data_IF_230566094826
#
_entry.id   IF_230566094826
#
_cell.length_a   1.000
_cell.length_b   1.000
_cell.length_c   1.000
_cell.angle_alpha   90.00
_cell.angle_beta   90.00
_cell.angle_gamma   90.00
#
_symmetry.space_group_name_H-M   'P 1'
#
loop_
_entity.id
_entity.type
_entity.pdbx_description
1 polymer ?
#
# COMPACT_ATOMS: atom_id res chain seq x y z
N UNK A 1 45.90 -30.68 5.11
CA UNK A 1 44.45 -30.85 4.57
C UNK A 1 43.73 -29.02 5.14
N UNK A 2 43.26 -28.46 3.87
CA UNK A 2 42.63 -26.99 4.43
C UNK A 2 40.88 -27.39 3.80
N UNK A 3 40.39 -28.03 5.05
CA UNK A 3 38.86 -27.61 4.65
C UNK A 3 38.54 -26.65 4.18
N UNK A 4 37.93 -26.46 3.16
CA UNK A 4 37.03 -25.40 2.78
C UNK A 4 35.48 -25.60 3.44
N UNK A 5 35.21 -24.81 4.14
CA UNK A 5 33.93 -24.60 4.45
C UNK A 5 32.75 -23.45 3.34
N UNK A 6 32.08 -24.22 2.72
CA UNK A 6 31.22 -23.65 1.83
C UNK A 6 29.90 -23.03 2.65
N UNK A 7 30.20 -21.78 2.66
CA UNK A 7 29.08 -21.04 3.04
C UNK A 7 27.75 -21.39 2.18
N UNK A 8 26.91 -22.01 2.63
CA UNK A 8 25.85 -21.77 2.00
C UNK A 8 24.52 -21.02 2.30
N UNK A 9 24.97 -19.95 1.39
CA UNK A 9 24.04 -18.32 1.53
C UNK A 9 23.06 -19.11 1.52
N UNK A 10 21.95 -19.11 2.16
CA UNK A 10 20.38 -19.01 2.15
C UNK A 10 20.21 -18.28 1.94
N UNK A 11 19.33 -17.38 0.68
CA UNK A 11 18.58 -16.70 1.21
C UNK A 11 17.43 -16.70 1.50
N UNK A 12 16.99 -15.05 2.28
CA UNK A 12 15.80 -15.55 2.55
C UNK A 12 14.63 -15.66 2.05
N UNK A 13 13.36 -16.33 2.32
CA UNK A 13 12.48 -16.11 1.26
C UNK A 13 11.72 -15.05 1.30
N UNK A 14 11.19 -14.95 0.09
CA UNK A 14 10.38 -13.94 -0.69
C UNK A 14 9.01 -14.11 -0.63
N UNK A 15 8.54 -13.01 -0.95
CA UNK A 15 6.73 -13.05 -0.86
C UNK A 15 6.45 -13.80 -2.36
N UNK A 16 7.48 -13.78 -3.66
CA UNK A 16 7.15 -14.85 -4.57
C UNK A 16 7.19 -16.02 -4.02
N UNK A 17 8.28 -16.78 -3.42
CA UNK A 17 8.22 -18.04 -2.85
C UNK A 17 7.30 -18.35 -1.76
N UNK A 18 6.44 -17.77 -0.91
CA UNK A 18 5.52 -17.93 -0.31
C UNK A 18 4.17 -18.12 -1.42
N UNK A 19 3.80 -17.19 -2.29
CA UNK A 19 3.04 -17.17 -3.00
C UNK A 19 2.76 -18.24 -4.02
N UNK A 20 4.57 -18.92 -4.31
CA UNK A 20 4.26 -20.18 -5.30
C UNK A 20 4.40 -21.66 -4.58
N UNK A 21 4.35 -21.27 -3.38
CA UNK A 21 4.61 -22.45 -2.33
C UNK A 21 3.22 -22.90 -2.06
N UNK A 22 1.99 -21.41 -2.20
CA UNK A 22 0.53 -21.67 -1.53
C UNK A 22 0.76 -21.33 -0.13
N UNK A 23 1.51 -21.11 0.48
CA UNK A 23 1.73 -20.98 1.68
C UNK A 23 0.77 -19.64 2.29
N UNK A 24 1.07 -18.30 0.79
CA UNK A 24 0.12 -17.09 1.00
C UNK A 24 -0.33 -17.01 0.39
N UNK A 25 -1.94 -16.12 0.49
CA UNK A 25 -2.57 -15.56 -0.93
C UNK A 25 -2.50 -13.41 -0.73
N UNK A 26 -1.66 -13.32 -1.69
CA UNK A 26 -2.05 -11.85 -1.75
C UNK A 26 -3.11 -11.62 -2.21
N UNK A 27 -4.07 -10.60 -1.63
CA UNK A 27 -5.27 -10.03 -1.95
C UNK A 27 -4.89 -9.25 -3.28
N UNK A 28 -5.39 -8.81 -4.49
CA UNK A 28 -5.63 -7.66 -4.90
C UNK A 28 -6.64 -6.77 -4.81
N UNK A 29 -6.10 -5.29 -4.94
CA UNK A 29 -7.14 -4.17 -4.83
C UNK A 29 -6.64 -3.63 -5.57
N UNK A 30 -7.54 -2.93 -6.89
CA UNK A 30 -7.67 -1.94 -7.88
C UNK A 30 -8.07 -0.40 -7.13
N UNK A 31 -7.25 0.59 -7.32
CA UNK A 31 -7.79 1.94 -7.31
C UNK A 31 -7.75 2.45 -8.34
N UNK A 32 -8.69 2.95 -8.90
CA UNK A 32 -8.47 3.88 -10.42
C UNK A 32 -9.08 5.42 -9.59
N UNK A 33 -8.14 6.12 -10.26
CA UNK A 33 -8.28 7.61 -9.92
C UNK A 33 -9.05 8.15 -11.52
N UNK A 34 -10.06 8.97 -10.97
CA UNK A 34 -10.79 9.30 -12.26
C UNK A 34 -9.91 10.45 -13.39
N UNK A 35 -11.05 9.93 -14.16
CA UNK A 35 -10.10 10.47 -15.65
C UNK A 35 -9.88 11.99 -15.55
N UNK A 36 -9.18 12.70 -16.36
CA UNK A 36 -9.02 14.22 -15.68
C UNK A 36 -8.89 14.52 -17.42
N UNK A 37 -10.09 15.27 -17.55
CA UNK A 37 -10.61 15.78 -19.09
C UNK A 37 -10.23 17.46 -18.72
N UNK A 38 -8.97 18.07 -19.25
CA UNK A 38 -8.80 19.46 -19.75
C UNK A 38 -10.03 20.18 -19.55
N UNK A 39 -10.38 21.43 -18.93
CA UNK A 39 -11.37 22.22 -19.52
C UNK A 39 -11.53 22.82 -20.65
N UNK A 40 -10.46 22.70 -21.22
CA UNK A 40 -10.86 23.02 -22.67
C UNK A 40 -10.82 21.71 -23.61
N UNK A 41 -11.10 20.49 -23.18
CA UNK A 41 -11.20 19.85 -24.13
C UNK A 41 -12.80 19.38 -23.60
N UNK A 42 -13.29 19.31 -25.47
CA UNK A 42 -14.78 18.83 -25.45
C UNK A 42 -14.73 17.57 -26.08
N UNK A 43 -14.95 16.61 -25.84
CA UNK A 43 -14.58 15.40 -25.58
C UNK A 43 -16.10 14.60 -27.11
N UNK A 44 -16.87 15.40 -27.26
CA UNK A 44 -17.53 15.33 -28.46
C UNK A 44 -17.77 15.64 -29.58
N UNK A 45 -16.24 16.91 -29.55
CA UNK A 45 -15.77 17.19 -30.94
C UNK A 45 -15.26 16.54 -32.02
N UNK A 46 -15.61 16.19 -33.07
CA UNK A 46 -15.05 15.32 -34.19
C UNK A 46 -14.04 15.77 -34.80
N UNK A 47 -13.92 17.29 -34.68
CA UNK A 47 -12.89 17.37 -34.91
C UNK A 47 -11.32 17.27 -35.20
N UNK A 48 -11.18 16.94 -33.67
CA UNK A 48 -10.43 16.92 -33.12
C UNK A 48 -9.74 15.53 -32.86
N UNK A 49 -8.71 14.63 -32.93
CA UNK A 49 -8.09 13.31 -32.36
C UNK A 49 -7.94 13.45 -30.94
N UNK A 50 -8.77 12.50 -30.64
CA UNK A 50 -8.61 11.97 -28.59
C UNK A 50 -7.65 11.20 -28.51
N UNK A 51 -6.63 11.45 -27.93
CA UNK A 51 -5.57 10.21 -27.70
C UNK A 51 -5.76 10.45 -25.87
N UNK A 52 -6.20 9.25 -25.46
CA UNK A 52 -6.01 8.83 -23.96
C UNK A 52 -4.49 8.14 -23.94
N UNK A 53 -3.91 8.72 -22.86
CA UNK A 53 -2.91 8.65 -22.32
C UNK A 53 -2.40 8.03 -20.31
N UNK A 54 -2.70 6.60 -20.45
CA UNK A 54 -2.42 5.87 -19.18
C UNK A 54 -1.61 5.83 -18.96
N UNK A 55 -1.26 6.56 -18.02
CA UNK A 55 0.02 6.31 -17.15
C UNK A 55 0.54 5.17 -16.44
N UNK A 56 1.60 4.34 -16.34
CA UNK A 56 1.90 2.92 -16.30
C UNK A 56 1.18 3.06 -14.94
N UNK A 57 0.46 1.40 -13.98
CA UNK A 57 0.03 1.50 -12.78
C UNK A 57 1.21 1.91 -11.47
N UNK A 58 0.77 2.12 -10.78
CA UNK A 58 1.83 1.59 -9.57
C UNK A 58 1.71 1.18 -8.58
N UNK A 59 2.31 -0.14 -8.55
CA UNK A 59 1.95 -1.05 -7.49
C UNK A 59 2.55 -0.54 -5.76
N UNK A 60 1.73 -1.07 -4.68
CA UNK A 60 2.07 -0.66 -3.57
C UNK A 60 2.14 -2.04 -2.65
N UNK A 61 2.37 -2.58 -2.00
CA UNK A 61 2.31 -3.64 -0.94
C UNK A 61 1.68 -2.70 0.45
N UNK A 62 0.23 -2.80 0.85
CA UNK A 62 0.32 -2.31 2.15
C UNK A 62 -1.48 -3.00 2.24
N UNK A 63 -1.81 -1.66 2.95
CA UNK A 63 -3.45 -2.41 3.75
C UNK A 63 -4.07 -0.51 3.55
N UNK A 64 -4.97 -0.78 3.31
CA UNK A 64 -6.52 0.35 3.57
C UNK A 64 -7.16 0.41 5.27
N UNK A 65 -6.54 1.25 5.64
CA UNK A 65 -7.36 0.83 7.32
C UNK A 65 -8.16 2.18 7.56
N UNK A 66 -9.23 2.43 7.74
CA UNK A 66 -10.56 2.90 8.32
C UNK A 66 -10.15 3.61 10.10
N UNK A 67 -9.71 5.17 10.06
CA UNK A 67 -9.43 5.75 11.26
C UNK A 67 -10.28 5.55 12.54
N UNK A 68 -11.85 5.12 11.85
CA UNK A 68 -12.51 4.81 12.72
C UNK A 68 -12.80 3.22 13.38
N UNK A 69 -12.21 2.18 12.46
CA UNK A 69 -12.20 1.31 13.15
C UNK A 69 -10.97 1.08 13.58
N UNK A 70 -10.33 1.89 13.90
CA UNK A 70 -9.30 1.69 14.35
C UNK A 70 -9.36 2.54 15.73
N UNK A 71 -9.65 3.56 16.25
CA UNK A 71 -10.16 4.35 17.22
C UNK A 71 -11.09 3.39 17.97
N UNK A 72 -12.23 2.62 17.41
CA UNK A 72 -13.06 1.42 17.95
C UNK A 72 -12.57 0.27 18.46
N UNK A 73 -11.30 -0.41 17.70
CA UNK A 73 -10.83 -1.05 18.11
C UNK A 73 -10.00 -0.89 19.23
N UNK A 74 -9.00 0.20 19.29
CA UNK A 74 -8.41 0.69 20.62
C UNK A 74 -9.14 0.59 21.72
N UNK A 75 -10.28 1.15 21.83
CA UNK A 75 -11.56 1.46 23.17
C UNK A 75 -12.08 0.28 23.20
N UNK A 76 -12.43 -0.43 22.60
CA UNK A 76 -12.77 -2.34 22.92
C UNK A 76 -11.80 -2.70 23.82
N UNK A 77 -10.19 -2.36 23.35
CA UNK A 77 -9.54 -3.26 23.93
C UNK A 77 -9.09 -2.21 25.52
N UNK A 78 -9.41 -1.29 25.70
CA UNK A 78 -8.92 -0.15 26.99
C UNK A 78 -7.66 0.67 26.43
N UNK A 79 -7.44 0.69 25.48
CA UNK A 79 -5.92 1.65 24.50
C UNK A 79 -6.69 3.07 24.23
N UNK A 80 -8.01 3.25 24.38
CA UNK A 80 -7.89 4.86 23.83
C UNK A 80 -8.10 6.06 24.97
N UNK A 81 -7.45 6.42 24.02
CA UNK A 81 -7.25 7.92 25.09
C UNK A 81 -8.42 8.68 25.28
N UNK A 82 -8.49 10.12 25.51
CA UNK A 82 -9.67 10.66 25.88
C UNK A 82 -10.56 10.92 24.91
N UNK A 83 -9.92 11.15 24.08
CA UNK A 83 -10.36 11.46 22.37
C UNK A 83 -10.42 10.84 21.14
N UNK A 84 -11.13 10.34 20.41
CA UNK A 84 -10.59 9.76 19.17
C UNK A 84 -9.36 10.41 18.31
N UNK A 85 -9.20 11.64 17.83
CA UNK A 85 -7.57 12.54 17.70
C UNK A 85 -6.50 12.31 18.66
N UNK A 86 -6.86 11.99 19.64
CA UNK A 86 -5.78 12.02 20.56
C UNK A 86 -5.52 9.72 20.35
N UNK A 87 -6.24 9.78 20.23
CA UNK A 87 -5.92 7.92 20.50
C UNK A 87 -5.09 7.93 18.90
N UNK A 88 -5.63 8.52 17.58
CA UNK A 88 -5.33 8.21 16.10
C UNK A 88 -3.78 8.78 16.23
N UNK A 89 -3.25 9.70 16.67
CA UNK A 89 -2.08 10.73 16.74
C UNK A 89 -1.00 9.79 17.51
N UNK A 90 -1.65 9.49 18.91
CA UNK A 90 -0.59 8.65 19.57
C UNK A 90 -0.24 6.90 18.74
N UNK A 91 -1.18 6.23 17.76
CA UNK A 91 -1.32 5.17 16.59
C UNK A 91 -0.25 5.84 15.87
N UNK A 92 -0.07 6.92 14.95
CA UNK A 92 0.64 7.42 14.31
C UNK A 92 2.53 8.15 14.63
N UNK A 93 2.13 8.46 15.80
CA UNK A 93 3.49 8.47 16.72
C UNK A 93 3.85 7.36 16.53
N UNK A 94 3.65 6.36 16.96
CA UNK A 94 3.88 4.95 17.12
C UNK A 94 4.91 4.42 15.82
N UNK A 95 3.74 4.59 15.49
CA UNK A 95 4.11 4.04 13.81
C UNK A 95 5.35 4.90 12.97
N UNK A 96 5.31 6.09 13.01
CA UNK A 96 6.34 6.54 12.90
C UNK A 96 7.85 6.60 13.48
N UNK A 97 7.58 6.66 14.68
CA UNK A 97 9.43 6.29 15.20
C UNK A 97 9.47 4.34 15.50
N UNK A 98 8.48 3.94 14.99
CA UNK A 98 9.20 1.78 14.93
C UNK A 98 9.15 1.74 13.59
N UNK A 99 8.70 2.51 12.27
CA UNK A 99 8.74 2.06 11.02
C UNK A 99 9.08 3.34 10.20
N UNK A 100 9.17 4.58 10.80
CA UNK A 100 9.67 5.91 9.55
C UNK A 100 8.12 6.12 8.77
N UNK A 101 7.43 6.08 9.14
CA UNK A 101 5.95 5.94 8.12
C UNK A 101 5.85 7.26 8.65
N UNK A 102 5.43 8.13 7.93
CA UNK A 102 4.77 9.26 7.85
C UNK A 102 3.89 9.97 6.57
N UNK A 103 3.34 10.90 6.52
CA UNK A 103 2.27 11.40 5.20
C UNK A 103 3.12 11.99 4.33
N UNK A 104 2.58 11.62 3.24
CA UNK A 104 3.31 11.60 1.96
C UNK A 104 4.86 10.49 1.69
N UNK A 105 5.49 9.31 2.51
CA UNK A 105 5.97 8.82 2.53
C UNK A 105 5.59 7.90 3.41
N UNK A 106 4.82 6.40 2.75
CA UNK A 106 4.11 5.65 3.42
C UNK A 106 3.11 5.56 3.84
N UNK A 107 2.65 6.41 4.20
CA UNK A 107 1.02 6.99 4.33
C UNK A 107 0.24 8.02 3.70
N UNK A 108 -0.69 7.52 3.46
CA UNK A 108 -1.39 8.64 2.61
C UNK A 108 -3.05 8.38 2.91
N UNK A 109 -3.48 9.66 2.60
CA UNK A 109 -5.26 9.76 3.03
C UNK A 109 -6.00 9.92 1.50
N UNK A 110 -7.15 9.06 2.03
CA UNK A 110 -7.66 8.68 0.31
C UNK A 110 -9.23 8.46 1.03
N UNK A 111 -9.99 8.96 0.38
CA UNK A 111 -11.51 8.80 0.54
C UNK A 111 -12.44 7.33 -0.52
N UNK A 112 -12.48 6.87 -0.14
CA UNK A 112 -13.13 5.72 -0.81
C UNK A 112 -14.35 5.03 -0.18
N UNK A 113 -15.56 5.24 -1.18
CA UNK A 113 -16.58 4.93 -0.83
C UNK A 113 -17.44 5.49 -0.28
N UNK A 114 -17.11 7.33 -0.07
CA UNK A 114 -17.63 8.09 0.81
C UNK A 114 -16.65 8.39 1.82
N UNK A 115 -15.80 7.04 2.70
CA UNK A 115 -15.14 7.04 3.86
C UNK A 115 -13.47 8.06 3.66
N UNK A 116 -13.31 8.25 4.81
CA UNK A 116 -12.08 8.74 4.81
C UNK A 116 -11.35 7.37 5.00
N UNK A 117 -10.18 6.58 4.22
CA UNK A 117 -9.37 5.98 4.77
C UNK A 117 -7.83 6.07 4.77
N UNK A 118 -6.95 5.24 5.66
CA UNK A 118 -5.72 5.71 5.42
C UNK A 118 -4.91 4.36 5.01
N UNK A 119 -4.35 4.70 3.66
CA UNK A 119 -3.56 4.03 3.08
C UNK A 119 -1.92 3.52 3.44
N UNK A 120 -1.40 2.98 4.18
CA UNK A 120 -0.11 2.53 4.54
C UNK A 120 0.54 1.33 3.46
N UNK A 121 2.07 1.89 3.09
CA UNK A 121 2.44 0.84 1.96
C UNK A 121 3.79 0.95 2.94
N UNK A 122 4.41 -0.62 2.03
CA UNK A 122 5.65 -0.74 3.01
C UNK A 122 6.52 -0.65 1.66
N UNK A 123 6.17 -0.79 0.57
CA UNK A 123 7.19 -0.77 -1.03
C UNK A 123 6.10 -0.09 -1.98
N UNK A 124 6.41 0.95 -3.09
CA UNK A 124 6.06 1.25 -3.87
C UNK A 124 6.83 1.26 -5.14
N UNK A 125 6.40 0.65 -6.48
CA UNK A 125 6.96 0.13 -7.84
C UNK A 125 6.04 0.44 -8.60
N UNK A 126 6.42 1.12 -10.11
CA UNK A 126 6.17 0.42 -11.31
C UNK A 126 5.88 -0.69 -11.90
N UNK A 127 7.04 -1.23 -11.43
CA UNK A 127 6.79 -2.89 -11.65
C UNK A 127 5.85 -3.96 -10.83
N UNK A 128 5.05 -4.72 -10.76
CA UNK A 128 4.54 -5.74 -10.02
C UNK A 128 5.94 -6.76 -9.69
N UNK A 129 6.74 -6.97 -9.96
CA UNK A 129 7.34 -7.90 -9.64
C UNK A 129 8.62 -7.87 -8.64
N UNK A 130 9.00 -6.03 -8.29
CA UNK A 130 9.51 -5.56 -7.00
C UNK A 130 8.88 -5.92 -5.74
N UNK A 131 7.67 -5.93 -6.14
CA UNK A 131 6.44 -6.35 -4.81
C UNK A 131 6.60 -7.82 -4.14
N UNK A 132 6.77 -8.60 -5.26
CA UNK A 132 7.18 -10.14 -5.13
C UNK A 132 9.02 -10.46 -4.76
N UNK A 133 9.64 -9.01 -4.38
CA UNK A 133 10.97 -9.67 -4.24
C UNK A 133 11.16 -9.11 -2.87
N UNK A 134 10.07 -8.40 -2.14
CA UNK A 134 10.28 -8.31 -0.61
C UNK A 134 10.18 -9.45 0.29
N UNK A 135 11.35 -9.13 1.49
CA UNK A 135 11.20 -10.79 2.32
C UNK A 135 9.99 -10.97 2.94
N UNK A 136 9.96 -12.12 3.50
CA UNK A 136 8.75 -12.06 4.19
C UNK A 136 8.68 -11.78 5.76
N UNK A 137 10.22 -11.57 6.32
CA UNK A 137 10.44 -10.84 7.66
C UNK A 137 10.29 -9.67 7.50
N UNK A 138 10.08 -8.67 6.34
CA UNK A 138 10.23 -7.50 6.23
C UNK A 138 8.12 -7.16 6.45
N UNK A 139 7.59 -8.53 5.37
CA UNK A 139 6.49 -8.22 5.74
C UNK A 139 5.26 -8.36 7.06
N UNK A 140 6.50 -9.00 7.54
CA UNK A 140 5.68 -9.30 8.82
C UNK A 140 6.16 -8.70 10.15
N UNK A 141 7.12 -7.93 10.19
CA UNK A 141 7.51 -6.82 10.65
C UNK A 141 5.86 -5.47 10.64
N UNK A 142 6.13 -4.87 9.26
CA UNK A 142 5.34 -4.55 9.06
C UNK A 142 3.43 -4.97 9.07
N UNK A 143 3.32 -6.12 9.33
CA UNK A 143 2.05 -6.39 9.43
C UNK A 143 1.54 -6.00 11.16
N UNK A 144 3.30 -6.46 11.93
CA UNK A 144 3.12 -6.44 13.40
C UNK A 144 3.03 -5.14 13.69
N UNK A 145 3.96 -4.07 13.29
CA UNK A 145 3.92 -2.71 13.22
C UNK A 145 2.66 -2.06 13.38
N UNK A 146 1.54 -2.29 12.32
CA UNK A 146 0.18 -1.83 12.19
C UNK A 146 -0.31 -2.49 13.09
N UNK A 147 -0.30 -3.69 13.63
CA UNK A 147 -1.39 -4.78 14.40
C UNK A 147 -2.34 -5.05 13.74
N UNK A 148 -1.90 -6.24 11.87
CA UNK A 148 -2.95 -6.41 11.52
C UNK A 148 -2.46 -8.25 11.44
N UNK A 149 -3.88 -8.55 11.47
CA UNK A 149 -3.93 -10.11 11.65
C UNK A 149 -3.97 -10.87 9.97
N UNK A 150 -3.98 -10.36 9.32
CA UNK A 150 -3.73 -10.66 7.94
C UNK A 150 -2.50 -9.94 6.66
N UNK A 151 -1.90 -10.99 5.75
CA UNK A 151 -1.02 -10.10 4.87
C UNK A 151 -1.97 -8.71 4.40
N UNK A 152 -0.55 -7.90 3.62
CA UNK A 152 -0.64 -6.93 3.26
C UNK A 152 -1.53 -7.23 1.84
N UNK A 153 -2.37 -6.27 0.67
CA UNK A 153 -2.61 -6.17 0.06
C UNK A 153 -1.40 -5.71 -1.44
N UNK A 154 -1.64 -5.83 -2.92
CA UNK A 154 -0.85 -5.13 -3.68
C UNK A 154 -2.12 -4.43 -3.90
N UNK A 155 -2.12 -3.20 -3.78
CA UNK A 155 -2.92 -2.03 -4.42
C UNK A 155 -2.26 -1.50 -5.44
N UNK A 156 -3.40 -1.49 -6.43
CA UNK A 156 -2.92 -1.27 -7.91
C UNK A 156 -3.69 -0.07 -8.08
N UNK A 157 -2.40 1.15 -8.22
CA UNK A 157 -2.96 2.37 -8.20
C UNK A 157 -2.69 2.81 -9.90
N UNK A 158 -4.28 2.91 -10.44
CA UNK A 158 -4.29 3.28 -11.72
C UNK A 158 -4.38 4.57 -11.72
N UNK A 159 -3.39 5.40 -12.19
CA UNK A 159 -2.99 7.07 -13.02
C UNK A 159 -4.23 7.11 -13.32
N UNK A 160 -4.50 8.88 -13.80
CA UNK A 160 -5.80 9.19 -14.46
C UNK A 160 -5.25 8.90 -15.73
N UNK A 161 -6.03 8.73 -16.82
CA UNK A 161 -5.94 8.98 -18.03
C UNK A 161 -6.02 10.10 -18.55
N UNK A 162 -5.20 10.57 -19.20
CA UNK A 162 -5.36 12.11 -19.64
C UNK A 162 -5.18 12.41 -20.81
N UNK A 163 -6.09 13.21 -21.21
CA UNK A 163 -6.86 13.39 -23.16
C UNK A 163 -6.11 14.46 -23.56
N UNK A 164 -4.69 13.94 -23.77
CA UNK A 164 -4.34 15.17 -24.84
C UNK A 164 -4.35 15.08 -26.07
N UNK A 165 -4.45 16.85 -26.37
CA UNK A 165 -4.89 16.86 -27.85
C UNK A 165 -4.20 17.24 -28.37
#
# INVERSE_FOLDING_TARGET
MSSTTTQTSTSLPTLADAVASGERKLREVMVTVQDVVPPQVKPNDRSIKHFYVQARPTYLLGYFMSPKKLYEGAKKNGKAEATMKATLDKYLAYVKEHGGITWGDGLERRMLGGEERWLFWLIRSERKEDIYTVELEVVDGFRRLLGVGVDPAIIIYQHPKHYIC
#
